data_IF_717282436918
#
_entry.id   IF_717282436918
#
_cell.length_a   1.000
_cell.length_b   1.000
_cell.length_c   1.000
_cell.angle_alpha   90.00
_cell.angle_beta   90.00
_cell.angle_gamma   90.00
#
_symmetry.space_group_name_H-M   'P 1'
#
loop_
_entity.id
_entity.type
_entity.pdbx_description
1 polymer ?
#
# COMPACT_ATOMS: atom_id res chain seq x y z
N UNK A 1 -12.64 21.74 18.06
CA UNK A 1 -12.13 21.41 17.48
C UNK A 1 -11.31 20.65 17.08
N UNK A 2 -10.41 20.21 15.72
CA UNK A 2 -9.43 19.61 15.69
C UNK A 2 -9.97 18.09 15.88
N UNK A 3 -11.19 17.88 15.99
CA UNK A 3 -11.14 16.03 15.36
C UNK A 3 -10.61 15.67 14.07
N UNK A 4 -9.78 15.19 13.89
CA UNK A 4 -9.68 14.44 12.54
C UNK A 4 -10.34 13.76 12.31
N UNK A 5 -11.13 13.20 11.85
CA UNK A 5 -11.79 11.93 10.87
C UNK A 5 -11.00 11.10 10.29
N UNK A 6 -10.42 10.10 10.10
CA UNK A 6 -9.24 9.14 9.13
C UNK A 6 -10.12 8.91 8.61
N UNK A 7 -9.98 8.47 7.09
CA UNK A 7 -11.01 7.89 6.43
C UNK A 7 -10.38 6.75 5.89
N UNK A 8 -10.45 5.42 5.48
CA UNK A 8 -9.82 4.35 4.62
C UNK A 8 -10.07 4.07 3.41
N UNK A 9 -9.42 4.12 2.37
CA UNK A 9 -10.32 4.27 0.79
C UNK A 9 -9.37 2.79 0.05
N UNK A 10 -9.91 1.98 -0.17
CA UNK A 10 -9.25 0.79 -0.79
C UNK A 10 -8.74 1.17 -2.27
N UNK A 11 -7.47 0.73 -2.23
CA UNK A 11 -6.53 1.55 -3.69
C UNK A 11 -6.24 0.27 -4.29
N UNK A 12 -5.83 -0.83 -3.77
CA UNK A 12 -5.58 -2.27 -4.73
C UNK A 12 -5.74 -3.33 -3.39
N UNK A 13 -4.57 -4.15 -4.51
CA UNK A 13 -5.11 -5.51 -3.80
C UNK A 13 -3.62 -6.22 -3.91
N UNK A 14 -3.34 -7.02 -2.95
CA UNK A 14 -2.01 -7.41 -2.82
C UNK A 14 -1.57 -8.75 -3.60
N UNK A 15 -0.89 -8.97 -4.70
CA UNK A 15 -0.42 -10.18 -5.43
C UNK A 15 0.61 -11.29 -4.65
N UNK A 16 1.70 -10.51 -4.10
CA UNK A 16 2.72 -11.50 -4.01
C UNK A 16 3.50 -10.50 -3.00
N UNK A 17 4.02 -11.27 -1.99
CA UNK A 17 5.05 -10.82 -1.05
C UNK A 17 6.01 -11.40 -0.80
N UNK A 18 7.51 -10.79 -1.13
CA UNK A 18 8.66 -11.43 -1.22
C UNK A 18 9.02 -11.26 0.17
N UNK A 19 9.35 -12.10 0.62
CA UNK A 19 9.86 -12.32 2.06
C UNK A 19 11.11 -11.70 2.01
N UNK A 20 12.10 -12.21 1.38
CA UNK A 20 13.66 -11.72 1.64
C UNK A 20 13.84 -10.30 1.35
N UNK A 21 13.58 -9.88 0.48
CA UNK A 21 13.39 -7.81 0.72
C UNK A 21 12.64 -7.47 1.58
N UNK A 22 11.58 -8.32 1.51
CA UNK A 22 10.21 -7.52 2.38
C UNK A 22 9.55 -6.80 1.43
N UNK A 23 9.18 -7.17 0.56
CA UNK A 23 8.56 -6.61 -0.77
C UNK A 23 7.29 -6.66 -0.99
N UNK A 24 6.23 -5.89 -0.48
CA UNK A 24 5.02 -6.47 -1.31
C UNK A 24 4.56 -6.13 -2.57
N UNK A 25 4.03 -6.91 -3.55
CA UNK A 25 3.69 -6.74 -5.06
C UNK A 25 1.93 -5.88 -4.74
N UNK A 26 1.38 -4.93 -5.43
CA UNK A 26 0.45 -4.59 -5.14
C UNK A 26 -0.16 -4.22 -6.19
N UNK A 27 -1.39 -4.54 -6.86
CA UNK A 27 -1.70 -4.28 -8.25
C UNK A 27 -3.19 -2.26 -7.65
N UNK A 28 -2.54 -1.63 -7.94
CA UNK A 28 -3.73 -0.08 -8.07
C UNK A 28 -5.04 0.01 -8.77
N UNK A 29 -5.44 -0.51 -8.04
CA UNK A 29 -7.29 -0.68 -9.13
C UNK A 29 -7.93 0.31 -9.03
N UNK A 30 -8.06 1.25 -7.96
CA UNK A 30 -8.46 2.91 -8.25
C UNK A 30 -7.57 3.89 -7.48
N UNK A 31 -7.62 4.97 -7.75
CA UNK A 31 -7.09 6.49 -7.12
C UNK A 31 -5.59 6.64 -7.48
N UNK A 32 -4.98 7.38 -6.61
CA UNK A 32 -3.23 6.89 -6.98
C UNK A 32 -2.78 6.79 -5.44
N UNK A 33 -1.47 6.69 -5.16
CA UNK A 33 -0.60 6.10 -3.92
C UNK A 33 1.44 6.88 -4.73
N UNK A 34 1.33 7.41 -3.32
CA UNK A 34 2.70 8.37 -3.32
C UNK A 34 3.39 8.08 -2.23
N UNK A 35 4.69 8.32 -2.16
CA UNK A 35 5.86 8.24 -1.20
C UNK A 35 5.30 9.25 -0.35
N UNK A 36 4.79 8.51 1.11
CA UNK A 36 4.63 10.31 2.30
C UNK A 36 3.00 9.34 2.66
N UNK A 37 2.64 8.94 1.56
CA UNK A 37 1.42 8.20 1.91
C UNK A 37 1.68 7.15 3.42
N UNK A 38 0.05 7.35 4.01
CA UNK A 38 0.13 6.42 5.35
C UNK A 38 -1.31 4.95 4.47
N UNK A 39 -0.24 3.79 4.48
CA UNK A 39 -1.48 2.74 4.12
C UNK A 39 -1.60 1.60 4.73
N UNK A 40 -2.85 0.82 4.95
CA UNK A 40 -2.99 -0.16 5.68
C UNK A 40 -3.29 -1.85 5.03
N UNK A 41 -2.78 -2.83 5.48
CA UNK A 41 -3.05 -3.67 5.01
C UNK A 41 -3.96 -4.75 5.65
N UNK A 42 -4.86 -4.86 5.20
CA UNK A 42 -6.34 -5.76 6.14
C UNK A 42 -6.69 -7.12 4.93
N UNK A 43 -6.29 -8.26 5.92
CA UNK A 43 -6.69 -9.46 5.28
C UNK A 43 -6.74 -10.84 6.56
N UNK A 44 -7.17 -11.81 6.28
CA UNK A 44 -7.60 -13.03 7.46
C UNK A 44 -6.52 -12.99 8.43
N UNK A 45 -5.24 -12.50 8.34
CA UNK A 45 -4.27 -12.84 9.41
C UNK A 45 -3.16 -11.55 9.23
N UNK A 46 -3.67 -10.82 8.53
CA UNK A 46 -3.08 -9.44 8.17
C UNK A 46 -3.65 -8.21 8.67
N UNK A 47 -2.98 -7.25 9.63
CA UNK A 47 -3.36 -6.03 9.62
C UNK A 47 -2.83 -5.07 10.45
N UNK A 48 -2.03 -4.09 9.51
CA UNK A 48 -1.28 -2.87 10.20
C UNK A 48 -0.71 -2.02 9.38
N UNK A 49 -0.72 -1.02 9.91
CA UNK A 49 -0.56 0.43 8.74
C UNK A 49 0.64 0.61 8.73
N UNK A 50 1.54 1.07 7.80
CA UNK A 50 2.99 1.78 7.71
C UNK A 50 2.96 2.86 6.58
N UNK A 51 3.83 3.96 6.52
CA UNK A 51 4.00 4.83 6.03
C UNK A 51 4.57 4.54 4.71
N UNK A 52 4.45 4.94 3.46
CA UNK A 52 5.08 4.44 1.95
C UNK A 52 6.42 5.25 2.31
N UNK A 53 7.53 4.69 2.40
CA UNK A 53 9.20 5.36 2.29
C UNK A 53 9.68 5.00 0.68
N UNK A 54 9.28 4.10 -0.21
CA UNK A 54 9.80 3.43 -1.48
C UNK A 54 8.74 2.64 -2.25
N UNK A 55 8.68 3.34 -3.80
CA UNK A 55 7.67 2.34 -4.11
C UNK A 55 8.81 2.21 -5.40
N UNK A 56 8.73 1.50 -6.01
CA UNK A 56 8.45 0.67 -7.33
C UNK A 56 7.76 0.15 -8.52
N UNK A 57 7.68 0.95 -9.90
CA UNK A 57 6.97 0.08 -10.51
C UNK A 57 8.39 0.03 -11.80
N UNK A 58 7.93 -1.64 -12.24
CA UNK A 58 9.10 -1.81 -13.23
C UNK A 58 10.67 -2.00 -12.51
N UNK A 59 10.36 -2.42 -11.23
CA UNK A 59 11.69 -2.19 -10.92
C UNK A 59 12.54 -0.51 -10.70
N UNK A 60 11.78 -0.10 -10.98
CA UNK A 60 12.27 1.81 -10.93
C UNK A 60 11.21 2.59 -9.93
N UNK A 61 12.45 3.03 -8.90
CA UNK A 61 11.99 4.22 -7.98
C UNK A 61 10.70 4.85 -8.82
N UNK A 62 9.78 5.27 -8.37
CA UNK A 62 8.59 6.33 -8.49
C UNK A 62 8.44 7.00 -7.00
N UNK A 63 7.43 8.47 -7.56
CA UNK A 63 6.83 9.05 -6.17
C UNK A 63 5.73 8.76 -6.23
N UNK A 64 4.89 8.75 -7.47
CA UNK A 64 3.83 8.68 -7.77
C UNK A 64 3.23 7.12 -8.27
N UNK A 65 2.19 6.71 -7.99
CA UNK A 65 1.65 5.45 -8.85
C UNK A 65 -0.02 5.92 -9.29
N UNK A 66 -0.69 5.62 -10.08
CA UNK A 66 -1.78 5.79 -10.29
C UNK A 66 -2.65 4.00 -10.79
N UNK A 67 -4.09 4.49 -10.98
CA UNK A 67 -4.92 2.61 -10.86
C UNK A 67 -4.31 2.51 -12.34
N UNK A 68 -4.30 0.95 -12.47
CA UNK A 68 -3.83 0.02 -12.95
C UNK A 68 -1.97 -0.16 -13.10
N UNK A 69 -1.26 0.55 -12.04
CA UNK A 69 0.30 0.02 -12.36
C UNK A 69 0.45 -1.01 -11.20
N UNK A 70 1.07 -1.76 -11.07
CA UNK A 70 1.62 -2.85 -10.21
C UNK A 70 2.93 -2.22 -9.72
N UNK A 71 3.02 -2.38 -8.55
CA UNK A 71 4.05 -1.59 -7.62
C UNK A 71 4.64 -2.69 -6.60
N UNK A 72 5.60 -2.02 -6.34
CA UNK A 72 6.30 -2.68 -5.17
C UNK A 72 6.86 -1.64 -4.03
N UNK A 73 6.38 -2.41 -2.42
CA UNK A 73 6.70 -1.68 -1.84
C UNK A 73 7.22 -2.10 -0.28
N UNK A 74 8.35 -1.55 -0.24
CA UNK A 74 8.81 -2.22 0.97
C UNK A 74 7.82 -1.96 2.21
N UNK A 75 8.20 -2.96 2.61
CA UNK A 75 6.79 -3.16 3.89
C UNK A 75 7.73 -3.96 5.31
N UNK A 76 7.44 -3.83 6.44
CA UNK A 76 8.13 -3.88 7.70
C UNK A 76 7.32 -5.41 8.35
N UNK A 77 6.14 -5.77 7.61
CA UNK A 77 5.74 -7.15 8.08
C UNK A 77 5.51 -7.94 6.95
N UNK A 78 4.99 -9.25 7.62
CA UNK A 78 4.56 -9.97 6.32
C UNK A 78 3.14 -9.76 5.84
N UNK A 79 3.10 -9.75 4.49
CA UNK A 79 1.36 -9.80 4.18
C UNK A 79 1.08 -11.10 3.03
N UNK A 80 0.09 -10.93 2.73
CA UNK A 80 -0.56 -12.44 1.88
C UNK A 80 -0.80 -12.04 0.89
N UNK A 81 -1.32 -12.60 0.02
CA UNK A 81 -1.84 -12.95 -1.36
C UNK A 81 -3.40 -12.55 -1.28
N UNK A 82 -3.99 -11.91 -1.40
CA UNK A 82 -5.61 -11.71 -1.59
C UNK A 82 -5.75 -10.51 -0.13
N UNK A 83 -4.84 -9.90 0.35
CA UNK A 83 -5.01 -9.13 0.87
C UNK A 83 -5.27 -7.58 0.21
N UNK A 84 -6.30 -7.17 1.25
CA UNK A 84 -6.63 -5.57 0.45
C UNK A 84 -5.85 -4.47 1.12
N UNK A 85 -5.73 -3.66 0.01
CA UNK A 85 -4.94 -2.42 0.63
C UNK A 85 -5.67 -1.05 0.81
N UNK A 86 -4.90 -0.64 1.57
CA UNK A 86 -5.94 0.86 1.94
C UNK A 86 -4.90 1.93 2.16
N UNK A 87 -5.55 3.19 1.82
CA UNK A 87 -5.04 4.30 1.53
C UNK A 87 -5.76 5.00 2.91
N UNK A 88 -5.17 5.65 3.40
CA UNK A 88 -5.70 6.08 5.17
C UNK A 88 -5.52 7.47 4.50
N UNK A 89 -6.84 8.06 4.68
CA UNK A 89 -6.92 9.85 4.37
C UNK A 89 -7.33 10.63 5.66
N UNK A 90 -7.20 11.70 5.83
CA UNK A 90 -7.66 12.65 6.63
C UNK A 90 -8.75 13.46 6.08
N UNK A 91 -9.91 13.53 6.35
CA UNK A 91 -10.86 14.63 5.90
C UNK A 91 -11.27 15.65 6.49
#
# INVERSE_FOLDING_TARGET
DGVLIMAEKKFGELVKFFAKPSVAAVHITEGDLQVGDSIKFSGHTTEFTELIQSMEVDNKPVQKAVAGDSIGLKVSDRVRPGDEVFKIVAD
#
